data_IF_998174507125
#
_entry.id   IF_998174507125
#
_cell.length_a   1.000
_cell.length_b   1.000
_cell.length_c   1.000
_cell.angle_alpha   90.00
_cell.angle_beta   90.00
_cell.angle_gamma   90.00
#
_symmetry.space_group_name_H-M   'P 1'
#
loop_
_entity.id
_entity.type
_entity.pdbx_description
1 polymer ?
#
# COMPACT_ATOMS: atom_id res chain seq x y z
N UNK A 1 29.63 28.24 -10.88
CA UNK A 1 29.63 27.50 -10.60
C UNK A 1 29.29 26.37 -10.55
N UNK A 2 29.27 25.47 -11.40
CA UNK A 2 28.68 24.34 -11.76
C UNK A 2 28.64 23.62 -10.69
N UNK A 3 27.24 23.01 -10.29
CA UNK A 3 26.82 22.26 -9.03
C UNK A 3 27.23 20.53 -9.55
N UNK A 4 27.90 19.67 -9.26
CA UNK A 4 28.65 18.56 -9.14
C UNK A 4 27.25 18.12 -8.71
N UNK A 5 26.73 16.58 -9.62
CA UNK A 5 25.80 15.71 -9.36
C UNK A 5 26.08 15.30 -7.95
N UNK A 6 25.66 14.71 -7.14
CA UNK A 6 25.24 13.77 -6.09
C UNK A 6 25.40 12.66 -6.65
N UNK A 7 26.72 11.92 -6.78
CA UNK A 7 27.47 10.58 -6.80
C UNK A 7 26.92 9.85 -5.67
N UNK A 8 25.88 8.86 -5.79
CA UNK A 8 25.01 8.21 -5.04
C UNK A 8 25.76 7.00 -5.22
N UNK A 9 26.57 6.57 -4.21
CA UNK A 9 27.57 4.80 -3.94
C UNK A 9 26.80 3.74 -4.42
N UNK A 10 27.33 2.82 -5.05
CA UNK A 10 26.91 1.94 -5.29
C UNK A 10 26.36 1.18 -4.27
N UNK A 11 25.02 0.91 -4.19
CA UNK A 11 24.84 -0.16 -2.82
C UNK A 11 24.90 -1.32 -3.33
N UNK A 12 26.64 -2.04 -2.80
CA UNK A 12 27.05 -3.27 -2.81
C UNK A 12 25.73 -4.32 -1.84
N UNK A 13 25.56 -5.19 -2.70
CA UNK A 13 24.10 -5.96 -2.34
C UNK A 13 25.32 -6.55 -0.94
N UNK A 14 25.17 -6.64 -0.02
CA UNK A 14 26.24 -7.32 1.10
C UNK A 14 25.82 -8.88 1.38
N UNK A 15 27.15 -9.31 0.85
CA UNK A 15 26.99 -10.88 1.15
C UNK A 15 25.47 -11.58 2.27
N UNK A 16 24.87 -12.84 1.83
CA UNK A 16 24.11 -12.97 2.79
C UNK A 16 24.27 -13.29 3.93
N UNK A 17 25.06 -13.56 4.34
CA UNK A 17 25.63 -14.06 5.56
C UNK A 17 26.06 -12.85 6.42
N UNK A 18 26.70 -11.68 6.01
CA UNK A 18 27.20 -10.43 6.61
C UNK A 18 25.18 -9.88 6.67
N UNK A 19 24.93 -9.61 6.06
CA UNK A 19 22.86 -9.58 6.48
C UNK A 19 22.84 -9.76 7.38
N UNK A 20 22.58 -10.85 7.22
CA UNK A 20 21.97 -12.10 8.78
C UNK A 20 22.96 -11.40 9.68
N UNK A 21 24.40 -11.31 9.96
CA UNK A 21 25.32 -11.28 11.06
C UNK A 21 24.70 -9.72 11.74
N UNK A 22 24.58 -8.92 10.28
CA UNK A 22 24.30 -7.71 10.61
C UNK A 22 22.77 -7.35 11.09
N UNK A 23 22.09 -7.81 10.86
CA UNK A 23 20.57 -7.95 11.30
C UNK A 23 20.37 -9.07 12.73
N UNK A 24 20.70 -10.10 13.14
CA UNK A 24 21.22 -10.94 14.53
C UNK A 24 21.58 -9.49 15.54
N UNK A 25 22.91 -8.67 15.46
CA UNK A 25 23.32 -7.84 15.86
C UNK A 25 22.40 -6.71 16.19
N UNK A 26 21.61 -6.16 15.38
CA UNK A 26 20.95 -5.24 15.50
C UNK A 26 19.42 -5.74 16.84
N UNK A 27 19.33 -7.17 16.05
CA UNK A 27 18.02 -7.54 17.26
C UNK A 27 18.53 -7.90 18.24
N UNK A 28 19.79 -8.32 18.63
CA UNK A 28 20.18 -8.31 20.13
C UNK A 28 20.54 -7.26 21.16
N UNK A 29 20.46 -5.85 19.89
CA UNK A 29 20.41 -4.44 20.31
C UNK A 29 18.56 -3.68 20.47
N UNK A 30 17.45 -4.72 20.04
CA UNK A 30 16.33 -4.35 20.29
C UNK A 30 15.90 -3.51 19.12
N UNK A 31 14.76 -3.04 19.49
CA UNK A 31 13.70 -2.36 18.57
C UNK A 31 14.00 -1.13 17.78
N UNK A 32 15.11 -0.19 18.53
CA UNK A 32 15.08 0.98 17.89
C UNK A 32 16.54 0.48 16.60
N UNK A 33 17.69 -0.66 17.12
CA UNK A 33 18.53 -0.83 16.44
C UNK A 33 18.00 -1.75 15.23
N UNK A 34 16.64 -2.49 15.54
CA UNK A 34 16.06 -3.22 14.30
C UNK A 34 15.59 -2.29 13.44
N UNK A 35 14.98 -0.76 13.69
CA UNK A 35 14.10 0.09 13.29
C UNK A 35 16.08 0.58 11.88
N UNK A 36 16.64 1.01 12.64
CA UNK A 36 18.06 1.50 11.90
C UNK A 36 18.61 0.84 11.16
N UNK A 37 18.70 -0.82 10.72
CA UNK A 37 19.13 -1.67 10.34
C UNK A 37 18.11 -2.41 8.89
N UNK A 38 17.05 -1.69 9.52
CA UNK A 38 15.70 -1.90 8.43
C UNK A 38 15.43 -0.55 7.47
N UNK A 39 15.35 0.34 7.90
CA UNK A 39 15.73 1.64 7.01
C UNK A 39 16.08 1.59 5.98
N UNK A 40 17.11 1.23 5.74
CA UNK A 40 18.19 1.36 4.40
C UNK A 40 17.06 0.02 3.41
N UNK A 41 16.94 -1.94 4.23
CA UNK A 41 16.48 -2.68 3.77
C UNK A 41 15.00 -3.14 3.21
N UNK A 42 13.98 -2.13 4.42
CA UNK A 42 12.66 -1.35 3.87
C UNK A 42 12.42 -0.94 2.63
N UNK A 43 13.65 -0.45 2.28
CA UNK A 43 12.92 0.84 1.20
C UNK A 43 14.15 0.52 0.02
N UNK A 44 15.54 -0.28 0.15
CA UNK A 44 15.84 -0.71 -1.08
C UNK A 44 16.04 -2.54 -1.32
N UNK A 45 15.78 -2.48 -2.58
CA UNK A 45 16.41 -3.34 -3.53
C UNK A 45 17.63 -2.45 -4.00
N UNK A 46 17.17 -1.29 -4.50
CA UNK A 46 18.22 -0.57 -4.82
C UNK A 46 17.50 1.02 -4.78
N UNK A 47 18.40 1.74 -3.96
CA UNK A 47 18.38 2.85 -3.90
C UNK A 47 17.64 4.11 -4.22
N UNK A 48 17.31 3.99 -6.08
CA UNK A 48 16.41 4.45 -6.46
C UNK A 48 15.12 3.67 -6.68
N UNK A 49 14.75 2.87 -5.66
CA UNK A 49 12.88 2.54 -5.45
C UNK A 49 12.80 2.81 -4.34
N UNK A 50 13.55 3.67 -3.62
CA UNK A 50 13.11 4.31 -2.23
C UNK A 50 12.62 6.03 -2.09
N UNK A 51 13.11 6.42 -3.30
CA UNK A 51 12.50 7.95 -3.41
C UNK A 51 11.14 7.56 -4.17
N UNK A 52 10.77 6.71 -5.27
CA UNK A 52 10.02 6.16 -6.24
C UNK A 52 8.78 6.60 -4.98
N UNK A 53 9.32 5.39 -4.73
CA UNK A 53 7.88 4.56 -3.54
C UNK A 53 7.67 5.99 -2.64
N UNK A 54 8.35 6.34 -1.59
CA UNK A 54 8.13 7.80 -1.08
C UNK A 54 7.33 8.78 -2.39
N UNK A 55 7.74 9.31 -3.36
CA UNK A 55 7.41 9.71 -4.32
C UNK A 55 5.42 9.66 -4.32
N UNK A 56 5.40 8.27 -4.95
CA UNK A 56 3.71 7.58 -4.83
C UNK A 56 3.23 7.61 -3.45
N UNK A 57 3.94 7.67 -2.10
CA UNK A 57 3.08 7.82 -0.89
C UNK A 57 2.62 9.20 -0.69
N UNK A 58 3.72 10.50 -1.07
CA UNK A 58 3.26 11.42 -1.04
C UNK A 58 2.19 11.77 -2.14
N UNK A 59 1.91 11.54 -3.29
CA UNK A 59 0.92 11.55 -4.41
C UNK A 59 -0.16 11.21 -3.79
N UNK A 60 -0.25 10.01 -3.30
CA UNK A 60 -1.58 9.14 -2.97
C UNK A 60 -2.10 10.29 -1.86
N UNK A 61 -1.12 10.52 -0.56
CA UNK A 61 -1.70 11.22 0.37
C UNK A 61 -2.11 12.24 0.05
N UNK A 62 -1.86 13.23 -1.08
CA UNK A 62 -2.31 14.48 -1.55
C UNK A 62 -3.92 14.23 -2.53
N UNK A 63 -3.83 13.34 -3.46
CA UNK A 63 -5.42 12.95 -3.75
C UNK A 63 -6.13 12.52 -2.56
N UNK A 64 -5.60 12.32 -1.43
CA UNK A 64 -6.79 12.00 -0.57
C UNK A 64 -7.01 12.77 0.72
N UNK A 65 -6.12 13.81 0.75
CA UNK A 65 -6.19 14.91 1.27
C UNK A 65 -7.82 15.89 1.79
N UNK A 66 -8.46 15.49 0.47
CA UNK A 66 -9.68 16.53 0.05
C UNK A 66 -10.29 15.20 0.80
N UNK A 67 -10.69 13.90 0.48
CA UNK A 67 -11.33 13.15 0.76
C UNK A 67 -11.46 12.88 2.20
N UNK A 68 -10.54 12.97 2.83
CA UNK A 68 -10.06 13.05 4.39
C UNK A 68 -10.38 13.84 5.38
N UNK A 69 -10.48 15.39 4.43
CA UNK A 69 -10.93 16.22 5.51
C UNK A 69 -12.10 16.22 5.54
N UNK A 70 -13.20 15.78 4.23
CA UNK A 70 -14.41 15.31 4.22
C UNK A 70 -15.38 14.48 4.99
N UNK A 71 -14.10 13.88 5.83
CA UNK A 71 -14.81 12.19 6.27
C UNK A 71 -15.40 11.35 5.86
N UNK A 72 -14.94 11.08 4.26
CA UNK A 72 -15.71 10.55 3.26
C UNK A 72 -15.55 8.61 3.71
N UNK A 73 -14.60 8.11 4.30
CA UNK A 73 -15.07 6.90 4.55
C UNK A 73 -15.32 6.16 6.02
N UNK A 74 -15.73 5.55 6.11
CA UNK A 74 -16.23 4.90 7.47
C UNK A 74 -15.47 3.31 7.70
N UNK A 75 -14.36 3.31 6.86
CA UNK A 75 -13.66 2.42 7.08
C UNK A 75 -12.71 2.00 5.83
N UNK A 76 -11.38 1.44 6.16
CA UNK A 76 -10.03 0.81 5.25
C UNK A 76 -10.56 -0.13 4.86
N UNK A 77 -9.91 -0.64 3.97
CA UNK A 77 -9.99 -2.16 3.38
C UNK A 77 -8.62 -2.45 3.05
N UNK A 78 -7.81 -3.00 3.79
CA UNK A 78 -6.13 -3.15 2.92
C UNK A 78 -7.13 -4.55 2.36
N UNK A 79 -6.20 -4.45 0.73
CA UNK A 79 -6.37 -5.97 0.18
C UNK A 79 -5.17 -7.26 0.73
N UNK A 80 -5.63 -7.94 0.63
CA UNK A 80 -4.56 -9.26 0.95
C UNK A 80 -3.15 -9.16 0.70
N UNK A 81 -2.84 -9.48 1.66
CA UNK A 81 -0.85 -9.21 1.95
C UNK A 81 -0.74 -8.08 1.59
N UNK A 82 -0.10 -7.74 -0.08
CA UNK A 82 0.22 -6.28 -0.05
C UNK A 82 -0.29 -5.16 0.02
N UNK A 83 -1.84 -5.21 0.35
CA UNK A 83 -2.50 -4.17 0.52
C UNK A 83 -2.62 -4.07 2.01
N UNK A 84 -2.02 -4.82 2.60
CA UNK A 84 -1.98 -4.67 4.28
C UNK A 84 -1.23 -3.02 4.79
N UNK A 85 0.28 -3.08 4.12
CA UNK A 85 1.29 -2.17 4.78
C UNK A 85 0.72 -0.73 4.06
N UNK A 86 0.03 -0.39 2.99
CA UNK A 86 -0.26 0.83 1.98
C UNK A 86 -2.19 1.03 3.15
N UNK A 87 -2.79 -0.04 3.28
CA UNK A 87 -3.85 0.51 4.40
C UNK A 87 -3.47 0.95 5.77
N UNK A 88 -2.27 0.40 6.15
CA UNK A 88 -2.26 1.10 7.18
C UNK A 88 -1.56 2.79 7.20
N UNK A 89 -1.04 2.54 6.31
CA UNK A 89 -0.37 4.19 5.80
C UNK A 89 -1.76 4.91 5.74
N UNK A 90 -2.32 4.72 4.94
CA UNK A 90 -3.82 5.60 4.62
C UNK A 90 -4.64 5.90 5.92
N UNK A 91 -4.76 4.89 6.96
CA UNK A 91 -5.35 4.43 8.23
C UNK A 91 -4.62 5.42 8.83
N UNK A 92 -3.47 5.43 8.88
CA UNK A 92 -2.56 6.19 9.98
C UNK A 92 -3.17 7.98 9.19
N UNK A 93 -3.12 8.33 8.33
CA UNK A 93 -2.80 9.51 8.06
C UNK A 93 -4.59 10.09 8.02
N UNK A 94 -5.45 8.76 8.19
CA UNK A 94 -7.23 9.53 8.80
C UNK A 94 -7.26 9.59 10.21
N UNK A 95 -6.46 8.75 10.98
CA UNK A 95 -6.65 8.71 12.20
C UNK A 95 -5.61 9.72 12.76
N UNK A 96 -4.71 10.85 11.94
CA UNK A 96 -3.81 11.30 12.25
C UNK A 96 -4.85 12.41 12.12
N UNK A 97 -5.43 12.80 11.30
CA UNK A 97 -6.69 14.17 11.05
C UNK A 97 -7.68 13.67 11.98
N UNK A 98 -8.26 12.53 12.12
CA UNK A 98 -9.41 12.99 12.92
C UNK A 98 -9.15 12.56 14.66
N UNK A 99 -7.75 12.61 15.07
CA UNK A 99 -7.86 13.20 16.49
C UNK A 99 -7.41 15.03 16.17
N UNK A 100 -7.28 15.30 15.47
CA UNK A 100 -6.90 16.89 14.92
C UNK A 100 -7.61 17.66 15.28
N UNK A 101 -8.86 16.64 14.17
CA UNK A 101 -10.60 17.56 14.01
C UNK A 101 -11.70 16.86 14.93
N UNK A 102 -10.96 16.08 15.96
CA UNK A 102 -12.42 15.32 16.90
C UNK A 102 -13.24 14.40 16.40
N UNK A 103 -12.98 13.83 15.01
CA UNK A 103 -13.74 13.18 14.61
C UNK A 103 -13.63 11.83 14.56
N UNK A 104 -14.40 10.68 14.03
CA UNK A 104 -14.04 9.48 14.06
C UNK A 104 -12.76 9.04 13.45
N UNK A 105 -12.09 8.18 13.96
CA UNK A 105 -11.45 7.44 13.13
C UNK A 105 -11.93 6.07 12.49
N UNK A 106 -11.67 6.25 10.71
CA UNK A 106 -12.56 5.06 10.54
C UNK A 106 -11.82 3.63 10.19
N UNK A 107 -12.87 2.50 10.58
CA UNK A 107 -12.79 1.12 10.78
C UNK A 107 -11.32 0.21 10.18
N UNK A 108 -10.36 0.19 10.41
CA UNK A 108 -9.03 -0.30 9.34
C UNK A 108 -9.68 -1.90 9.97
N UNK A 109 -9.68 -2.97 8.48
CA UNK A 109 -10.12 -3.93 8.44
C UNK A 109 -8.77 -4.36 6.73
N UNK A 110 -8.89 -5.92 6.98
CA UNK A 110 -7.67 -6.63 6.30
C UNK A 110 -9.00 -7.76 5.23
N UNK A 111 -8.64 -7.80 4.41
CA UNK A 111 -9.06 -8.91 3.07
C UNK A 111 -8.80 -9.64 3.62
N UNK A 112 -8.94 -10.77 4.60
CA UNK A 112 -7.90 -12.55 5.20
C UNK A 112 -9.01 -13.53 4.67
N UNK A 113 -9.64 -13.77 3.50
CA UNK A 113 -10.54 -15.04 3.75
C UNK A 113 -9.78 -16.20 3.81
N UNK A 114 -10.31 -16.93 4.78
CA UNK A 114 -10.17 -17.98 5.38
C UNK A 114 -10.70 -18.98 4.24
N UNK A 115 -9.65 -19.84 3.54
CA UNK A 115 -10.05 -20.92 2.47
C UNK A 115 -9.80 -22.13 2.73
N UNK A 116 -10.83 -22.73 2.23
CA UNK A 116 -11.16 -24.69 2.89
C UNK A 116 -10.11 -25.29 1.46
N UNK A 117 -9.43 -26.06 1.37
CA UNK A 117 -8.56 -26.49 0.49
C UNK A 117 -9.34 -27.48 -0.69
N UNK A 118 -8.57 -27.44 -2.04
CA UNK A 118 -8.55 -28.12 -2.90
C UNK A 118 -9.74 -29.10 -4.38
N UNK A 119 -9.12 -27.90 -4.95
CA UNK A 119 -10.09 -27.93 -6.54
C UNK A 119 -9.70 -27.03 -7.68
N UNK A 120 -10.11 -27.53 -8.60
CA UNK A 120 -9.37 -26.81 -9.99
C UNK A 120 -9.46 -25.68 -10.44
N UNK A 121 -8.54 -25.10 -10.97
CA UNK A 121 -8.52 -23.71 -11.62
C UNK A 121 -9.60 -22.93 -11.83
N UNK A 122 -10.77 -23.71 -12.75
CA UNK A 122 -11.73 -22.51 -13.19
C UNK A 122 -13.34 -22.37 -12.21
N UNK A 123 -12.97 -23.20 -11.36
CA UNK A 123 -13.75 -22.95 -9.94
C UNK A 123 -13.36 -22.10 -8.77
N UNK A 124 -12.06 -22.04 -9.30
CA UNK A 124 -11.09 -21.30 -8.02
C UNK A 124 -11.90 -19.26 -8.58
N UNK A 125 -12.10 -19.01 -9.43
CA UNK A 125 -12.46 -17.61 -9.23
C UNK A 125 -14.18 -17.22 -8.74
N UNK A 126 -14.72 -18.15 -8.95
CA UNK A 126 -16.01 -17.79 -8.36
C UNK A 126 -16.18 -18.17 -7.50
N UNK A 127 -15.83 -19.07 -6.61
CA UNK A 127 -15.57 -19.86 -5.11
C UNK A 127 -15.02 -18.31 -4.34
N UNK A 128 -13.45 -18.03 -5.06
CA UNK A 128 -12.99 -16.80 -4.14
C UNK A 128 -13.71 -16.01 -4.32
N UNK A 129 -14.72 -15.14 -5.30
CA UNK A 129 -15.48 -14.18 -5.19
C UNK A 129 -17.10 -14.51 -3.73
N UNK A 130 -17.15 -15.86 -3.91
CA UNK A 130 -18.28 -16.43 -2.87
C UNK A 130 -17.49 -16.36 -1.41
N UNK A 131 -16.54 -16.21 -0.98
CA UNK A 131 -15.65 -16.63 0.46
C UNK A 131 -15.16 -14.87 0.41
N UNK A 132 -14.67 -14.59 -0.67
CA UNK A 132 -14.68 -12.63 -0.40
C UNK A 132 -16.24 -11.99 0.05
N UNK A 133 -16.96 -12.43 -0.68
CA UNK A 133 -18.62 -12.37 -0.49
C UNK A 133 -18.98 -12.89 1.17
N UNK A 134 -18.84 -13.97 1.44
CA UNK A 134 -19.14 -14.21 3.12
C UNK A 134 -18.22 -13.43 3.96
N UNK A 135 -17.35 -13.36 3.73
CA UNK A 135 -16.23 -12.24 4.11
C UNK A 135 -16.58 -11.30 4.76
N UNK A 136 -16.81 -10.32 3.36
CA UNK A 136 -17.34 -9.36 3.35
C UNK A 136 -18.60 -8.95 4.05
N UNK A 137 -19.74 -10.08 3.69
CA UNK A 137 -21.23 -10.10 4.59
C UNK A 137 -21.05 -10.15 6.38
N UNK A 138 -20.00 -11.14 6.62
CA UNK A 138 -19.87 -11.33 7.84
C UNK A 138 -19.39 -9.82 8.71
N UNK A 139 -18.70 -9.41 7.91
CA UNK A 139 -17.98 -7.46 8.75
C UNK A 139 -18.99 -6.38 8.03
N UNK A 140 -20.22 -6.86 7.48
CA UNK A 140 -20.99 -5.50 6.95
C UNK A 140 -21.10 -4.72 8.26
N UNK A 141 -21.14 -4.83 9.77
CA UNK A 141 -21.50 -3.82 9.99
C UNK A 141 -20.45 -2.79 10.69
N UNK A 142 -18.86 -3.57 10.54
CA UNK A 142 -17.74 -3.20 10.15
C UNK A 142 -17.02 -2.29 8.99
N UNK A 143 -18.23 -2.63 7.93
CA UNK A 143 -18.13 -1.68 6.40
C UNK A 143 -18.23 -0.33 6.77
N UNK A 144 -19.56 -0.37 7.56
CA UNK A 144 -20.33 0.85 7.54
C UNK A 144 -21.36 1.00 6.03
N UNK A 145 -21.54 3.09 5.44
CA UNK A 145 -22.09 3.06 4.19
C UNK A 145 -20.82 3.31 3.26
N UNK A 146 -19.78 3.63 3.55
CA UNK A 146 -18.55 3.89 2.62
C UNK A 146 -17.33 3.14 3.21
N UNK A 147 -16.98 2.39 2.40
CA UNK A 147 -15.51 2.07 2.27
C UNK A 147 -14.26 2.09 1.63
N UNK A 148 -13.15 2.20 1.89
CA UNK A 148 -11.51 3.08 0.88
C UNK A 148 -11.31 1.43 0.80
N UNK A 149 -11.41 0.86 -0.35
CA UNK A 149 -10.36 -0.25 -0.52
C UNK A 149 -9.02 0.19 -0.97
N UNK A 150 -7.99 -0.43 0.20
CA UNK A 150 -6.55 0.16 -0.32
C UNK A 150 -6.06 -1.38 -0.52
N UNK A 151 -5.15 -0.91 -1.72
CA UNK A 151 -4.12 -1.90 -2.40
C UNK A 151 -2.25 -1.42 -3.07
N UNK A 152 -1.41 -1.90 -2.66
CA UNK A 152 -0.18 -1.23 -3.12
C UNK A 152 0.01 -0.80 -4.53
N UNK A 153 -0.54 -2.01 -5.28
CA UNK A 153 -0.70 -1.67 -7.12
C UNK A 153 -1.86 -2.54 -7.55
N UNK A 154 -1.91 -1.59 -8.49
CA UNK A 154 -2.91 -1.72 -9.50
C UNK A 154 -2.45 -2.58 -10.84
N UNK A 155 -2.43 -3.89 -11.62
CA UNK A 155 -2.28 -4.28 -12.65
C UNK A 155 -3.43 -3.97 -13.71
N UNK A 156 -4.10 -5.30 -14.03
CA UNK A 156 -4.65 -5.39 -14.73
C UNK A 156 -6.69 -5.25 -13.77
N UNK A 157 -6.40 -4.71 -12.74
CA UNK A 157 -7.36 -4.48 -12.07
C UNK A 157 -8.55 -5.66 -11.27
N UNK A 158 -8.08 -6.99 -12.01
CA UNK A 158 -8.86 -7.53 -11.67
C UNK A 158 -9.03 -8.50 -10.13
N UNK A 159 -8.44 -8.20 -9.49
CA UNK A 159 -7.98 -8.60 -8.21
C UNK A 159 -8.84 -7.40 -7.32
N UNK A 160 -8.95 -5.99 -7.63
CA UNK A 160 -10.13 -5.06 -6.89
C UNK A 160 -11.13 -5.35 -7.93
N UNK A 161 -11.48 -5.84 -8.75
CA UNK A 161 -12.77 -6.08 -9.39
C UNK A 161 -13.37 -6.77 -8.77
N UNK A 162 -13.09 -8.39 -8.78
CA UNK A 162 -13.38 -9.53 -7.65
C UNK A 162 -13.88 -9.10 -6.24
N UNK A 163 -13.07 -8.21 -5.69
CA UNK A 163 -13.29 -7.60 -4.58
C UNK A 163 -14.38 -6.54 -4.51
N UNK A 164 -14.59 -6.00 -5.54
CA UNK A 164 -15.74 -4.54 -5.33
C UNK A 164 -16.95 -5.86 -6.20
N UNK A 165 -16.92 -6.83 -6.47
CA UNK A 165 -18.01 -7.31 -6.80
C UNK A 165 -18.77 -7.96 -5.42
N UNK A 166 -17.76 -8.56 -4.58
CA UNK A 166 -18.28 -9.12 -3.46
C UNK A 166 -18.75 -8.35 -2.61
N UNK A 167 -19.01 -6.91 -2.32
CA UNK A 167 -18.89 -6.37 -1.28
C UNK A 167 -20.69 -6.31 -1.27
N UNK A 168 -21.18 -6.10 -0.13
CA UNK A 168 -22.53 -6.05 0.25
C UNK A 168 -23.45 -4.74 -0.67
N UNK A 169 -24.73 -4.92 -1.25
CA UNK A 169 -25.30 -3.97 -2.28
C UNK A 169 -25.64 -2.25 -1.03
N UNK A 170 -25.44 -2.51 -0.36
CA UNK A 170 -25.68 -1.47 1.17
C UNK A 170 -24.20 -0.46 0.97
N UNK A 171 -23.27 -1.16 0.41
CA UNK A 171 -21.90 -0.61 1.04
C UNK A 171 -21.09 0.29 -0.35
N UNK A 172 -21.16 1.20 0.07
CA UNK A 172 -20.20 2.17 -1.39
C UNK A 172 -18.79 1.76 -0.99
N UNK A 173 -18.34 2.09 -2.15
CA UNK A 173 -16.65 1.49 -1.98
C UNK A 173 -16.26 3.17 -3.11
N UNK A 174 -14.86 3.00 -2.60
CA UNK A 174 -13.83 3.96 -3.35
C UNK A 174 -12.30 2.73 -3.12
N UNK A 175 -11.39 2.98 -4.04
CA UNK A 175 -9.89 2.71 -4.72
C UNK A 175 -9.10 3.78 -3.88
N UNK A 176 -7.88 2.97 -3.21
CA UNK A 176 -6.47 4.12 -2.95
C UNK A 176 -5.67 2.48 -3.69
N UNK A 177 -4.65 3.41 -4.13
CA UNK A 177 -3.40 2.43 -4.46
C UNK A 177 -1.82 3.14 -4.68
N UNK A 178 -1.46 2.74 -4.23
CA UNK A 178 0.01 3.71 -4.17
C UNK A 178 0.24 3.74 -5.55
N UNK A 179 0.61 2.92 -6.40
CA UNK A 179 0.69 2.97 -7.68
C UNK A 179 0.11 2.12 -8.72
N UNK A 180 -0.57 2.55 -10.24
CA UNK A 180 -1.09 1.61 -10.95
C UNK A 180 0.12 1.56 -12.22
N UNK A 181 0.30 0.06 -12.91
CA UNK A 181 1.12 -0.47 -13.41
C UNK A 181 0.74 -0.58 -14.84
N UNK A 182 1.84 0.41 -15.88
CA UNK A 182 1.44 0.42 -17.01
C UNK A 182 2.29 -0.85 -17.72
N UNK A 183 1.76 -2.14 -17.55
CA UNK A 183 2.10 -2.76 -18.65
C UNK A 183 2.44 -3.09 -20.29
N UNK A 184 0.95 -2.41 -20.39
CA UNK A 184 0.52 -2.03 -21.82
C UNK A 184 0.77 -0.46 -22.05
N UNK A 185 1.37 -0.53 -23.44
CA UNK A 185 1.90 1.53 -24.23
C UNK A 185 0.56 2.90 -23.28
N UNK A 186 -0.16 2.34 -22.97
CA UNK A 186 -1.68 3.17 -22.52
C UNK A 186 -2.02 2.94 -21.34
N UNK A 187 -1.60 2.92 -19.96
CA UNK A 187 -2.13 2.76 -18.57
C UNK A 187 -3.67 3.69 -18.68
N UNK A 188 -4.03 4.38 -19.43
CA UNK A 188 -5.84 4.75 -19.53
C UNK A 188 -6.07 3.53 -19.79
N UNK A 189 -6.10 2.01 -20.31
CA UNK A 189 -6.87 1.49 -20.94
C UNK A 189 -7.28 1.02 -19.43
N UNK A 190 -6.67 0.27 -18.53
CA UNK A 190 -6.95 -0.47 -17.37
C UNK A 190 -7.40 0.87 -16.42
N UNK A 191 -6.99 1.71 -16.14
CA UNK A 191 -7.74 2.92 -15.63
C UNK A 191 -9.36 3.22 -15.93
N UNK A 192 -9.49 3.26 -17.36
CA UNK A 192 -10.89 3.19 -17.67
C UNK A 192 -11.89 2.45 -17.33
N UNK A 193 -11.23 1.31 -17.59
CA UNK A 193 -11.70 -0.48 -16.97
C UNK A 193 -12.61 0.04 -15.36
N UNK A 194 -11.80 1.17 -14.29
CA UNK A 194 -12.07 1.06 -13.13
C UNK A 194 -13.00 2.14 -12.77
N UNK A 195 -12.64 3.29 -13.47
CA UNK A 195 -13.43 4.63 -14.04
C UNK A 195 -14.83 4.44 -14.66
N UNK A 196 -15.12 3.37 -14.91
CA UNK A 196 -16.40 3.22 -15.59
C UNK A 196 -17.09 2.02 -14.33
N UNK A 197 -17.24 2.17 -13.13
CA UNK A 197 -17.95 1.95 -12.42
C UNK A 197 -18.38 2.82 -11.38
N UNK A 198 -19.83 3.37 -11.69
CA UNK A 198 -20.41 4.94 -11.54
C UNK A 198 -20.34 4.73 -9.72
N UNK A 199 -19.86 6.24 -9.14
CA UNK A 199 -20.32 6.24 -8.08
C UNK A 199 -19.13 6.23 -7.54
N UNK A 200 -18.26 5.76 -7.74
CA UNK A 200 -16.41 5.00 -6.99
C UNK A 200 -15.66 5.80 -7.75
N UNK A 201 -14.81 6.30 -6.80
CA UNK A 201 -13.42 7.04 -6.88
C UNK A 201 -12.35 6.28 -6.96
N UNK A 202 -11.50 6.89 -7.73
CA UNK A 202 -10.10 5.95 -7.84
C UNK A 202 -8.88 6.55 -7.48
N UNK A 203 -8.37 6.50 -6.37
CA UNK A 203 -6.95 7.58 -5.92
C UNK A 203 -5.62 6.87 -6.16
N UNK A 204 -4.79 7.56 -6.46
CA UNK A 204 -3.22 6.70 -6.69
C UNK A 204 -1.89 7.58 -6.87
N UNK A 205 -1.34 7.02 -6.07
CA UNK A 205 0.28 8.15 -5.80
C UNK A 205 1.22 8.23 -7.49
N UNK A 206 0.81 7.05 -8.22
CA UNK A 206 1.42 7.35 -9.51
C UNK A 206 1.41 6.25 -9.96
N UNK A 207 2.50 6.08 -11.60
CA UNK A 207 2.42 4.85 -12.71
C UNK A 207 3.85 4.19 -12.18
N UNK A 208 3.83 2.88 -12.40
CA UNK A 208 5.09 2.18 -12.47
C UNK A 208 4.72 1.29 -14.05
N UNK A 209 6.66 1.14 -14.22
CA UNK A 209 6.10 0.05 -15.64
C UNK A 209 6.66 -1.09 -15.19
N UNK A 210 7.52 -1.58 -13.86
CA UNK A 210 7.36 -2.46 -13.21
C UNK A 210 7.59 -2.85 -12.17
N UNK A 211 7.23 -3.03 -10.60
CA UNK A 211 8.26 -3.21 -9.46
C UNK A 211 8.48 -4.66 -9.58
N UNK A 212 9.76 -4.58 -9.47
CA UNK A 212 11.03 -5.53 -9.70
C UNK A 212 10.51 -6.60 -8.49
N UNK A 213 10.43 -5.77 -7.90
CA UNK A 213 9.69 -6.25 -6.32
C UNK A 213 8.74 -5.59 -5.68
N UNK A 214 7.48 -5.80 -5.19
CA UNK A 214 6.67 -5.44 -4.91
C UNK A 214 7.12 -4.61 -3.31
N UNK A 215 6.64 -3.43 -3.11
CA UNK A 215 6.55 -2.25 -2.97
C UNK A 215 6.86 -2.84 -0.99
N UNK A 216 5.90 -3.03 -0.77
CA UNK A 216 5.71 -3.79 0.56
C UNK A 216 5.32 -5.73 0.76
N UNK A 217 6.18 -6.26 -0.05
CA UNK A 217 5.88 -7.63 -0.28
C UNK A 217 6.86 -8.41 0.90
N UNK A 218 7.73 -7.72 1.56
CA UNK A 218 8.66 -8.44 2.46
C UNK A 218 7.81 -9.05 3.27
N UNK A 219 8.25 -10.40 3.41
CA UNK A 219 7.53 -11.39 4.49
C UNK A 219 7.70 -11.21 6.06
N UNK A 220 8.28 -9.99 6.15
CA UNK A 220 8.93 -9.33 7.38
C UNK A 220 7.97 -8.29 7.77
N UNK A 221 7.18 -7.81 6.83
CA UNK A 221 6.70 -6.28 7.02
C UNK A 221 5.39 -6.85 7.39
N UNK A 222 4.94 -8.22 6.46
CA UNK A 222 3.30 -8.56 6.80
C UNK A 222 3.22 -9.86 7.53
N UNK A 223 4.56 -10.21 8.00
CA UNK A 223 4.55 -11.59 9.48
C UNK A 223 3.33 -12.77 8.45
N UNK A 224 3.22 -12.05 7.32
CA UNK A 224 2.49 -13.53 6.46
C UNK A 224 2.74 -13.91 5.30
N UNK A 225 3.00 -15.38 4.44
CA UNK A 225 3.14 -15.25 3.46
C UNK A 225 1.69 -16.18 2.80
N UNK A 226 1.93 -15.86 1.15
CA UNK A 226 0.86 -16.50 0.41
C UNK A 226 1.05 -17.91 0.17
N UNK A 227 -0.19 -18.60 -0.04
CA UNK A 227 0.21 -20.10 -0.62
C UNK A 227 -0.10 -20.02 -1.91
N UNK A 228 1.09 -20.47 -2.83
CA UNK A 228 1.01 -20.62 -4.52
C UNK A 228 -0.37 -21.45 -4.64
N UNK A 229 -0.81 -22.12 -3.85
CA UNK A 229 -1.67 -22.93 -4.22
C UNK A 229 -3.44 -22.85 -3.58
N UNK A 230 -3.30 -22.02 -2.53
CA UNK A 230 -4.27 -21.90 -1.75
C UNK A 230 -4.50 -19.86 -2.19
N UNK A 231 -5.95 -19.73 -1.93
CA UNK A 231 -6.21 -18.12 -1.46
C UNK A 231 -6.26 -18.06 0.09
N UNK A 232 -5.25 -18.31 0.57
CA UNK A 232 -5.16 -18.20 2.20
C UNK A 232 -3.47 -17.45 2.84
N UNK A 233 -3.82 -16.54 3.26
CA UNK A 233 -2.57 -15.77 3.71
C UNK A 233 -2.13 -16.53 5.11
N UNK A 234 -1.30 -17.14 5.79
CA UNK A 234 -0.73 -17.75 7.05
C UNK A 234 0.35 -17.24 7.29
N UNK A 235 0.56 -17.02 8.66
CA UNK A 235 1.67 -16.68 9.14
C UNK A 235 2.88 -17.25 8.83
N UNK A 236 4.13 -16.26 8.49
CA UNK A 236 5.54 -17.03 8.00
C UNK A 236 6.10 -17.96 8.87
N UNK A 237 6.80 -18.83 8.29
CA UNK A 237 7.79 -19.30 9.41
C UNK A 237 8.90 -18.27 9.38
N UNK A 238 9.21 -17.12 8.86
CA UNK A 238 9.80 -16.01 9.16
C UNK A 238 9.73 -15.21 9.42
N UNK A 239 8.18 -15.60 10.38
CA UNK A 239 7.54 -14.70 11.10
C UNK A 239 7.97 -14.29 13.07
N UNK A 240 8.98 -12.97 12.79
CA UNK A 240 9.23 -12.51 13.58
C UNK A 240 8.53 -11.08 14.40
N UNK A 241 7.98 -11.52 15.83
CA UNK A 241 7.20 -10.11 16.14
C UNK A 241 7.99 -8.94 16.41
N UNK A 242 9.12 -8.75 16.42
CA UNK A 242 9.83 -7.42 16.78
C UNK A 242 10.34 -7.06 15.90
N UNK A 243 10.55 -7.99 14.61
CA UNK A 243 10.73 -7.51 13.14
C UNK A 243 9.43 -6.96 12.35
N UNK A 244 8.79 -7.67 12.56
CA UNK A 244 7.48 -7.20 12.26
C UNK A 244 6.84 -6.02 12.61
N UNK A 245 7.02 -5.93 13.75
CA UNK A 245 6.38 -4.39 14.77
C UNK A 245 7.08 -3.31 14.22
N UNK A 246 8.61 -3.98 14.21
CA UNK A 246 9.10 -2.82 13.99
C UNK A 246 9.29 -2.16 12.19
N UNK A 247 8.96 -2.99 11.45
CA UNK A 247 8.46 -2.66 10.21
C UNK A 247 7.06 -1.80 10.06
N UNK A 248 6.34 -2.10 10.70
CA UNK A 248 5.20 -1.38 10.92
C UNK A 248 4.98 -0.23 11.38
N UNK A 249 5.79 0.12 12.37
CA UNK A 249 6.54 1.19 12.84
C UNK A 249 6.85 2.23 11.96
N UNK A 250 7.68 1.99 11.26
CA UNK A 250 8.50 2.61 9.55
C UNK A 250 7.21 2.93 8.92
N UNK A 251 6.15 2.01 9.01
CA UNK A 251 5.03 2.69 7.94
C UNK A 251 4.19 3.99 8.68
N UNK A 252 4.02 3.20 9.67
CA UNK A 252 3.58 4.70 10.87
C UNK A 252 4.48 6.16 10.81
N UNK A 253 5.57 5.69 11.06
CA UNK A 253 6.50 6.74 11.18
C UNK A 253 6.49 7.84 9.62
N UNK A 254 6.71 7.20 8.69
CA UNK A 254 6.61 8.02 7.41
C UNK A 254 5.62 8.12 6.84
N UNK A 255 4.17 7.94 7.53
CA UNK A 255 3.03 8.64 7.60
C UNK A 255 2.67 9.53 7.59
N UNK A 256 3.52 9.74 9.32
CA UNK A 256 3.33 11.12 10.31
C UNK A 256 4.42 11.98 8.92
N UNK A 257 5.18 11.70 9.08
CA UNK A 257 6.42 12.36 8.33
C UNK A 257 5.18 13.50 6.88
N UNK A 258 5.25 12.67 6.08
CA UNK A 258 3.83 13.26 4.75
C UNK A 258 2.98 13.94 5.27
N UNK A 259 2.23 12.98 6.46
CA UNK A 259 0.86 13.98 7.09
C UNK A 259 1.46 15.08 7.26
N UNK A 260 2.07 15.77 8.09
CA UNK A 260 2.64 17.01 8.05
C UNK A 260 3.13 17.73 7.14
N UNK A 261 3.88 17.14 6.02
CA UNK A 261 4.08 17.58 4.69
C UNK A 261 2.68 17.98 3.88
N UNK A 262 1.54 16.82 3.90
CA UNK A 262 0.16 17.18 3.18
C UNK A 262 -0.71 18.27 3.50
N UNK A 263 -0.66 18.01 4.94
CA UNK A 263 -1.96 18.33 5.44
C UNK A 263 -1.29 19.72 6.12
N UNK A 264 -0.04 20.29 6.77
CA UNK A 264 0.05 21.38 7.76
C UNK A 264 0.66 22.31 7.05
N UNK A 265 1.38 21.42 5.70
CA UNK A 265 2.21 22.44 4.85
C UNK A 265 0.79 24.09 4.45
N UNK A 266 1.03 24.86 4.74
CA UNK A 266 0.64 25.98 3.98
C UNK A 266 1.02 26.24 2.62
N UNK A 267 -0.35 26.21 1.43
CA UNK A 267 0.51 26.59 -0.06
C UNK A 267 1.43 27.45 0.39
N UNK A 268 2.98 27.26 0.18
CA UNK A 268 4.11 28.25 -0.75
C UNK A 268 4.95 26.45 -1.23
N UNK A 269 4.46 26.40 -2.73
CA UNK A 269 5.63 25.98 -3.75
C UNK A 269 7.08 25.09 -3.07
N UNK A 270 7.02 24.23 -3.24
CA UNK A 270 8.51 23.43 -3.96
C UNK A 270 8.45 22.49 -4.34
N UNK A 271 7.15 21.62 -3.44
CA UNK A 271 7.21 20.12 -4.15
C UNK A 271 7.39 19.68 -5.34
N UNK A 272 7.25 20.48 -6.39
CA UNK A 272 7.11 20.06 -7.81
C UNK A 272 8.84 19.93 -8.16
N UNK A 273 9.92 20.12 -7.04
CA UNK A 273 11.11 19.43 -7.19
C UNK A 273 11.93 18.19 -7.09
N UNK A 274 10.34 17.31 -6.27
CA UNK A 274 10.86 16.04 -6.20
C UNK A 274 11.06 15.26 -8.13
N UNK A 275 11.98 15.06 -8.37
CA UNK A 275 11.99 14.51 -10.05
C UNK A 275 10.87 12.94 -10.05
N UNK A 276 9.81 13.55 -10.67
CA UNK A 276 9.26 12.42 -11.19
C UNK A 276 9.95 11.26 -11.64
N UNK A 277 10.52 10.05 -11.11
CA UNK A 277 11.55 9.39 -11.63
C UNK A 277 11.23 8.19 -12.55
N UNK A 278 9.80 8.67 -13.11
CA UNK A 278 9.25 8.13 -14.65
C UNK A 278 8.66 9.78 -15.41
N UNK A 279 9.65 10.18 -15.85
CA UNK A 279 9.55 11.88 -16.91
C UNK A 279 8.56 11.43 -17.97
N UNK A 280 8.08 10.22 -18.50
CA UNK A 280 7.93 9.88 -19.87
C UNK A 280 6.22 9.82 -19.49
N UNK A 281 5.60 10.12 -18.67
CA UNK A 281 3.79 9.87 -18.27
C UNK A 281 3.82 11.55 -17.75
N UNK A 282 4.10 12.45 -17.98
CA UNK A 282 3.14 13.76 -18.08
C UNK A 282 1.84 13.38 -19.02
N UNK A 283 1.08 13.26 -18.16
CA UNK A 283 -0.37 13.15 -18.53
C UNK A 283 -0.67 14.82 -18.29
N UNK A 284 -0.60 15.45 -19.44
CA UNK A 284 -1.71 16.08 -19.86
C UNK A 284 -3.07 16.49 -20.02
N UNK A 285 -3.37 16.54 -19.23
CA UNK A 285 -4.67 16.16 -19.27
C UNK A 285 -5.71 16.67 -19.97
N UNK A 286 -6.75 16.63 -20.73
CA UNK A 286 -7.83 17.07 -21.84
C UNK A 286 -8.49 17.86 -21.04
#
# INVERSE_FOLDING_TARGET
MQQRPLEIPPVLNPDPEIRRQSYEEAYAKGEEALYEWWRPHFLGRHGETLEAERYNLVNLAKSLKKPIEEHRWDSVLGDDLSGRTPAVFVHRLMKRYAQESGTKVPTLMYLAPEHKPHWKKRKQTIKKRLVMKDYLKARQNRLGKRTLVVTEFIASGRNIRDILKAFPRKTAYDVASVAVMSYFEDPNTELRKLKRLPGQMLFYGGTTKKPDTPLFKATEVLGRKKDEFKATSFRSEYFDPQRTQAARQMVVDMADEIYEQVFHTAEKADIDQLPNPNPALNLEAP
#
